data_IF_143708457208
#
_entry.id   IF_143708457208
#
_cell.length_a   1.000
_cell.length_b   1.000
_cell.length_c   1.000
_cell.angle_alpha   90.00
_cell.angle_beta   90.00
_cell.angle_gamma   90.00
#
_symmetry.space_group_name_H-M   'P 1'
#
loop_
_entity.id
_entity.type
_entity.pdbx_description
1 polymer ?
#
# COMPACT_ATOMS: atom_id res chain seq x y z
N UNK A 1 15.77 -7.94 -10.40
CA UNK A 1 16.05 -6.83 -10.04
C UNK A 1 15.18 -6.61 -8.80
N UNK A 2 15.12 -6.38 -7.79
CA UNK A 2 14.44 -5.47 -6.66
C UNK A 2 13.78 -4.15 -7.26
N UNK A 3 12.16 -4.60 -6.63
CA UNK A 3 11.25 -4.11 -7.09
C UNK A 3 10.81 -2.17 -6.36
N UNK A 4 10.69 -0.97 -6.90
CA UNK A 4 11.46 -0.24 -6.13
C UNK A 4 9.93 0.91 -5.98
N UNK A 5 9.90 2.11 -5.25
CA UNK A 5 8.56 2.72 -4.96
C UNK A 5 9.18 3.99 -6.49
N UNK A 6 8.13 4.01 -6.95
CA UNK A 6 8.38 4.75 -8.37
C UNK A 6 8.08 3.85 -9.66
N UNK A 7 8.71 2.94 -9.49
CA UNK A 7 8.55 1.93 -10.60
C UNK A 7 7.47 1.82 -10.89
N UNK A 8 7.14 1.02 -12.60
CA UNK A 8 5.66 0.45 -12.59
C UNK A 8 6.04 -1.09 -11.78
N UNK A 9 4.50 -1.44 -11.18
CA UNK A 9 4.23 -2.71 -10.63
C UNK A 9 4.62 -3.72 -11.87
N UNK A 10 5.25 -4.90 -11.46
CA UNK A 10 5.02 -6.06 -12.51
C UNK A 10 3.58 -6.60 -12.88
N UNK A 11 3.05 -6.24 -14.01
CA UNK A 11 1.80 -6.78 -14.50
C UNK A 11 1.63 -8.65 -14.29
N UNK A 12 0.87 -9.52 -13.88
CA UNK A 12 0.97 -10.79 -14.07
C UNK A 12 -0.82 -11.09 -13.67
N UNK A 13 -0.64 -12.35 -14.67
CA UNK A 13 -1.90 -13.42 -14.53
C UNK A 13 -1.97 -14.26 -13.26
N UNK A 14 -3.07 -14.71 -12.86
CA UNK A 14 -3.36 -15.72 -11.92
C UNK A 14 -4.42 -16.18 -11.68
N UNK A 15 -4.92 -17.78 -10.97
CA UNK A 15 -5.39 -18.40 -10.45
C UNK A 15 -5.69 -17.70 -9.33
N UNK A 16 -7.23 -17.32 -9.33
CA UNK A 16 -7.71 -16.43 -7.98
C UNK A 16 -8.73 -17.34 -6.95
N UNK A 17 -8.93 -17.05 -5.79
CA UNK A 17 -10.38 -17.54 -5.58
C UNK A 17 -11.68 -17.35 -6.02
N UNK A 18 -11.53 -15.97 -6.74
CA UNK A 18 -12.88 -15.40 -7.34
C UNK A 18 -12.60 -15.69 -8.82
N UNK A 19 -11.82 -16.39 -9.64
CA UNK A 19 -11.56 -16.41 -10.80
C UNK A 19 -9.75 -16.18 -11.33
N UNK A 20 -9.81 -15.99 -12.46
CA UNK A 20 -8.38 -16.32 -12.83
C UNK A 20 -8.33 -14.45 -13.46
N UNK A 21 -7.35 -13.64 -12.97
CA UNK A 21 -7.19 -12.87 -13.43
C UNK A 21 -6.03 -11.89 -14.18
N UNK A 22 -6.37 -11.17 -14.84
CA UNK A 22 -5.06 -10.11 -15.37
C UNK A 22 -4.94 -8.90 -14.39
N UNK A 23 -4.08 -8.92 -13.23
CA UNK A 23 -3.89 -8.22 -12.63
C UNK A 23 -4.10 -6.29 -13.14
N UNK A 24 -3.63 -5.82 -13.68
CA UNK A 24 -3.63 -4.32 -14.45
C UNK A 24 -5.46 -4.06 -14.47
N UNK A 25 -6.25 -5.38 -15.02
CA UNK A 25 -7.46 -5.72 -15.61
C UNK A 25 -8.49 -5.02 -14.06
N UNK A 26 -7.74 -6.57 -13.51
CA UNK A 26 -8.66 -5.93 -11.74
C UNK A 26 -8.34 -4.96 -10.99
N UNK A 27 -7.52 -3.94 -11.44
CA UNK A 27 -6.80 -3.15 -10.88
C UNK A 27 -7.72 -1.78 -11.50
N UNK A 28 -7.78 -2.07 -12.65
CA UNK A 28 -8.76 -0.43 -12.98
C UNK A 28 -7.82 0.50 -13.19
N UNK A 29 -8.89 1.39 -13.06
CA UNK A 29 -8.50 3.04 -12.13
C UNK A 29 -8.22 3.52 -10.90
N UNK A 30 -8.25 2.45 -9.90
CA UNK A 30 -8.95 2.17 -8.77
C UNK A 30 -7.24 2.13 -7.89
N UNK A 31 -7.45 2.44 -7.03
CA UNK A 31 -5.65 2.43 -5.90
C UNK A 31 -5.76 0.75 -5.97
N UNK A 32 -4.42 0.37 -5.34
CA UNK A 32 -4.24 -1.09 -5.30
C UNK A 32 -3.71 -1.83 -3.86
N UNK A 33 -3.91 -2.67 -3.03
CA UNK A 33 -2.82 -2.99 -2.11
C UNK A 33 -2.95 -4.66 -2.68
N UNK A 34 -1.46 -5.18 -3.00
CA UNK A 34 -1.14 -6.27 -3.19
C UNK A 34 -0.36 -7.18 -1.79
N UNK A 35 -0.39 -8.04 -0.99
CA UNK A 35 0.27 -8.02 0.37
C UNK A 35 0.85 -9.77 -0.11
N UNK A 36 1.51 -10.24 0.82
CA UNK A 36 2.03 -11.53 1.00
C UNK A 36 1.53 -12.33 2.40
N UNK A 37 1.48 -13.42 2.70
CA UNK A 37 1.72 -13.94 3.73
C UNK A 37 2.53 -15.65 3.53
N UNK A 38 2.92 -16.01 4.70
CA UNK A 38 4.02 -17.14 4.72
C UNK A 38 3.29 -18.42 4.00
N UNK A 39 2.46 -18.35 4.82
CA UNK A 39 1.86 -19.91 4.58
C UNK A 39 0.39 -19.75 5.04
N UNK A 40 -0.89 -20.66 4.22
CA UNK A 40 -1.79 -20.62 4.82
C UNK A 40 -1.90 -21.63 6.71
N UNK A 41 -3.44 -21.11 7.01
CA UNK A 41 -3.44 -22.31 8.11
C UNK A 41 -2.27 -21.73 9.10
N UNK A 42 -1.59 -20.88 9.21
CA UNK A 42 -0.97 -20.48 10.19
C UNK A 42 -1.20 -19.26 11.11
N UNK A 43 -1.60 -19.06 12.23
CA UNK A 43 -1.99 -18.53 13.56
C UNK A 43 -2.12 -16.78 12.93
N UNK A 44 -0.84 -16.25 12.70
CA UNK A 44 -0.54 -14.91 12.65
C UNK A 44 -1.49 -14.64 11.08
N UNK A 45 -1.27 -15.22 9.99
CA UNK A 45 -1.76 -15.35 8.76
C UNK A 45 -3.46 -15.31 8.70
N UNK A 46 -3.89 -16.24 9.72
CA UNK A 46 -5.41 -16.22 9.79
C UNK A 46 -6.00 -14.65 10.23
N UNK A 47 -4.99 -14.06 11.33
CA UNK A 47 -5.65 -13.19 11.79
C UNK A 47 -4.99 -11.99 11.58
N UNK A 48 -4.28 -11.47 10.24
CA UNK A 48 -4.05 -10.39 9.27
C UNK A 48 -5.21 -10.71 8.17
N UNK A 49 -5.63 -12.12 7.17
CA UNK A 49 -6.59 -12.30 6.11
C UNK A 49 -8.01 -11.90 6.97
N UNK A 50 -8.44 -12.39 8.34
CA UNK A 50 -9.60 -11.60 8.99
C UNK A 50 -9.50 -10.66 9.15
N UNK A 51 -8.64 -9.69 9.76
CA UNK A 51 -8.71 -8.08 10.10
C UNK A 51 -8.59 -7.86 8.04
N UNK A 52 -7.68 -8.12 7.72
CA UNK A 52 -8.07 -7.28 6.03
C UNK A 52 -9.65 -7.73 5.36
N UNK A 53 -10.58 -8.92 5.84
CA UNK A 53 -11.80 -9.12 5.49
C UNK A 53 -12.55 -8.16 6.69
N UNK A 54 -12.54 -8.58 7.64
CA UNK A 54 -13.01 -7.06 8.82
C UNK A 54 -13.25 -5.70 7.89
N UNK A 55 -12.00 -4.93 7.44
CA UNK A 55 -11.86 -3.66 7.14
C UNK A 55 -11.94 -3.74 5.45
N UNK A 56 -12.63 -4.63 4.75
CA UNK A 56 -12.83 -4.34 3.07
C UNK A 56 -13.86 -3.00 3.31
N UNK A 57 -14.73 -2.55 4.07
CA UNK A 57 -15.49 -1.61 3.73
C UNK A 57 -14.76 -0.05 4.03
N UNK A 58 -13.62 -0.06 4.62
CA UNK A 58 -12.57 0.87 4.78
C UNK A 58 -11.67 0.79 3.48
N UNK A 59 -11.38 -0.26 3.12
CA UNK A 59 -10.48 -0.11 1.76
C UNK A 59 -11.53 0.75 0.33
N UNK A 60 -13.00 -0.05 0.48
CA UNK A 60 -13.72 0.30 -0.83
C UNK A 60 -13.96 1.45 -0.72
N UNK A 61 -14.58 2.70 0.36
CA UNK A 61 -14.56 3.69 1.06
C UNK A 61 -13.57 4.92 0.44
N UNK A 62 -11.80 4.02 -0.11
CA UNK A 62 -11.04 4.65 -0.42
C UNK A 62 -10.92 4.64 -1.85
N UNK A 63 -11.55 3.40 -2.55
CA UNK A 63 -11.34 3.04 -4.18
C UNK A 63 -9.89 2.40 -4.07
N UNK A 64 -9.65 1.17 -2.93
CA UNK A 64 -8.87 0.59 -3.30
C UNK A 64 -8.87 -0.63 -3.21
N UNK A 65 -8.60 -1.92 -3.84
CA UNK A 65 -8.50 -2.88 -4.58
C UNK A 65 -7.67 -3.89 -3.21
N UNK A 66 -8.08 -4.67 -3.03
CA UNK A 66 -7.14 -5.66 -1.69
C UNK A 66 -7.40 -6.62 -2.17
N UNK A 67 -5.83 -7.23 -2.52
CA UNK A 67 -5.51 -8.64 -3.03
C UNK A 67 -4.33 -9.59 -2.18
N UNK A 68 -4.66 -10.59 -1.42
CA UNK A 68 -3.90 -11.19 -0.57
C UNK A 68 -3.16 -12.46 -1.79
N UNK A 69 -1.55 -12.75 -1.12
CA UNK A 69 -1.00 -13.69 -1.93
C UNK A 69 0.01 -14.79 -1.21
N UNK A 70 -0.04 -15.99 -1.30
CA UNK A 70 0.59 -16.87 -0.50
C UNK A 70 1.44 -17.98 -1.91
N UNK A 71 2.19 -18.76 -1.35
CA UNK A 71 2.97 -19.79 -2.44
C UNK A 71 2.10 -20.89 -2.00
N UNK A 72 1.19 -21.24 -1.41
CA UNK A 72 -0.19 -22.42 -0.97
C UNK A 72 -0.98 -22.47 -2.17
N UNK A 73 -1.44 -23.49 -1.75
CA UNK A 73 -2.76 -23.58 -2.80
C UNK A 73 -4.06 -23.34 -2.55
N UNK A 74 -4.58 -22.60 -1.19
CA UNK A 74 -5.89 -22.24 -0.61
C UNK A 74 -6.02 -20.63 -0.46
N UNK A 75 -4.88 -19.69 -0.98
CA UNK A 75 -5.00 -17.80 -0.84
C UNK A 75 -6.13 -17.56 -2.17
N UNK A 76 -5.97 -16.05 -1.92
CA UNK A 76 -7.02 -15.32 -2.72
C UNK A 76 -5.81 -15.35 -3.95
N UNK A 77 -4.32 -15.55 -4.14
CA UNK A 77 -3.40 -15.86 -5.04
C UNK A 77 -2.53 -16.82 -4.88
N UNK A 78 -3.11 -17.92 -5.82
CA UNK A 78 -1.92 -19.10 -5.24
C UNK A 78 -0.89 -19.26 -6.56
N UNK A 79 0.19 -18.58 -5.63
CA UNK A 79 1.65 -18.55 -6.21
C UNK A 79 2.84 -19.91 -6.18
N UNK A 80 2.43 -21.11 -6.90
CA UNK A 80 2.56 -22.74 -6.37
C UNK A 80 4.17 -22.45 -7.14
N UNK A 81 4.41 -21.54 -8.14
CA UNK A 81 5.54 -21.26 -9.02
C UNK A 81 6.18 -20.31 -8.35
N UNK A 82 5.97 -19.51 -7.70
CA UNK A 82 6.68 -18.45 -7.18
C UNK A 82 7.21 -17.22 -8.26
N UNK A 83 6.33 -17.35 -9.14
CA UNK A 83 6.44 -16.17 -10.09
C UNK A 83 6.23 -14.85 -9.68
N UNK A 84 4.89 -14.70 -9.37
CA UNK A 84 4.63 -13.76 -8.58
C UNK A 84 5.44 -12.88 -7.26
N UNK A 85 5.84 -13.63 -6.35
CA UNK A 85 6.70 -13.44 -5.00
C UNK A 85 8.30 -13.23 -5.67
N UNK A 86 8.66 -13.88 -6.46
CA UNK A 86 10.09 -13.39 -7.40
C UNK A 86 9.81 -11.86 -8.08
N UNK A 87 8.44 -11.98 -8.77
CA UNK A 87 8.26 -10.29 -9.24
C UNK A 87 8.30 -9.54 -8.49
N UNK A 88 7.73 -9.56 -7.49
CA UNK A 88 7.95 -8.48 -6.42
C UNK A 88 8.57 -8.97 -5.14
N UNK A 89 9.86 -9.38 -5.43
CA UNK A 89 10.57 -9.73 -3.83
C UNK A 89 10.19 -10.01 -3.20
N UNK A 90 9.31 -10.89 -2.61
CA UNK A 90 8.56 -10.96 -1.59
C UNK A 90 9.56 -12.28 -0.57
N UNK A 91 10.16 -13.09 -1.36
CA UNK A 91 11.35 -14.16 -0.82
C UNK A 91 12.67 -13.65 -0.24
N UNK A 92 12.98 -13.62 1.05
CA UNK A 92 14.27 -13.10 1.54
C UNK A 92 14.82 -14.47 2.42
N UNK A 93 15.91 -14.68 1.23
CA UNK A 93 16.57 -16.45 1.40
C UNK A 93 17.35 -15.81 2.97
N UNK A 94 17.45 -15.07 3.49
CA UNK A 94 18.18 -15.44 4.98
C UNK A 94 17.39 -15.28 6.07
N UNK A 95 15.86 -14.87 5.43
CA UNK A 95 14.50 -15.49 6.43
C UNK A 95 14.00 -16.80 5.95
N UNK A 96 13.54 -16.91 4.99
CA UNK A 96 13.13 -18.42 4.31
C UNK A 96 13.52 -18.51 3.03
N UNK A 97 14.17 -19.89 2.49
CA UNK A 97 14.14 -20.08 1.03
C UNK A 97 13.33 -20.26 -0.05
N UNK A 98 12.08 -20.76 0.96
CA UNK A 98 10.58 -21.28 0.44
C UNK A 98 9.58 -20.55 0.47
N UNK A 99 9.38 -19.59 1.43
CA UNK A 99 8.26 -19.24 2.00
C UNK A 99 8.23 -17.41 1.92
N UNK A 100 7.38 -16.76 1.36
CA UNK A 100 7.55 -15.24 1.47
C UNK A 100 7.35 -15.07 2.56
N UNK A 101 7.79 -13.55 2.76
CA UNK A 101 7.57 -12.84 4.19
C UNK A 101 6.16 -12.03 4.31
N UNK A 102 6.16 -11.21 4.86
CA UNK A 102 5.15 -10.52 5.26
C UNK A 102 5.35 -9.31 4.00
N UNK A 103 5.45 -9.29 2.89
CA UNK A 103 5.43 -7.96 1.92
C UNK A 103 3.67 -7.30 1.81
N UNK A 104 3.54 -6.40 1.48
CA UNK A 104 2.75 -5.41 1.40
C UNK A 104 2.74 -4.21 0.50
N UNK A 105 2.41 -3.91 -0.83
CA UNK A 105 2.70 -2.61 -1.65
C UNK A 105 1.72 -1.92 -2.17
N UNK A 106 1.56 -0.57 -1.64
CA UNK A 106 0.41 -0.09 -2.13
C UNK A 106 0.66 0.67 -3.71
N UNK A 107 0.11 0.30 -4.53
CA UNK A 107 -0.06 0.73 -6.18
C UNK A 107 -0.98 1.94 -6.34
N UNK A 108 -0.70 2.70 -7.01
CA UNK A 108 -1.63 3.79 -7.62
C UNK A 108 -2.41 3.47 -8.96
N UNK A 109 -2.92 4.41 -9.64
CA UNK A 109 -4.00 3.71 -10.71
C UNK A 109 -2.99 3.81 -11.92
N UNK A 110 -2.04 4.75 -12.05
CA UNK A 110 -0.93 5.01 -13.01
C UNK A 110 -0.12 3.55 -13.00
N UNK A 111 -0.32 2.29 -12.25
CA UNK A 111 0.21 1.92 -11.94
C UNK A 111 1.61 1.27 -11.36
N UNK A 112 1.89 2.48 -10.38
CA UNK A 112 2.90 2.91 -10.18
C UNK A 112 3.30 2.76 -8.52
N UNK A 113 4.49 1.70 -7.99
CA UNK A 113 4.35 1.65 -6.19
C UNK A 113 4.75 3.14 -5.70
N UNK A 114 3.64 3.15 -4.94
CA UNK A 114 4.00 4.24 -3.79
C UNK A 114 4.09 4.10 -2.81
N UNK A 115 4.19 3.11 -1.78
CA UNK A 115 4.65 2.17 -0.73
C UNK A 115 5.20 1.03 -0.75
N UNK A 116 6.11 0.62 0.11
CA UNK A 116 6.59 -1.14 0.71
C UNK A 116 6.66 -0.91 2.03
N UNK A 117 5.89 -2.13 2.55
CA UNK A 117 6.05 -2.71 3.63
C UNK A 117 7.01 -3.68 3.90
N UNK A 118 7.70 -4.29 4.38
CA UNK A 118 8.26 -5.77 4.48
C UNK A 118 8.49 -6.19 6.17
N UNK A 119 7.80 -7.36 6.72
CA UNK A 119 7.88 -7.77 8.07
C UNK A 119 8.18 -8.92 8.09
N UNK A 120 9.12 -10.03 8.87
CA UNK A 120 9.17 -10.92 9.05
C UNK A 120 7.88 -11.56 9.70
N UNK A 121 8.33 -13.69 8.80
CA UNK A 121 6.72 -13.50 9.49
C UNK A 121 6.34 -13.87 10.85
N UNK A 122 7.33 -13.73 12.06
CA UNK A 122 7.06 -13.52 13.41
C UNK A 122 5.98 -12.24 13.35
N UNK A 123 5.93 -11.49 12.91
CA UNK A 123 5.62 -9.85 13.18
C UNK A 123 4.38 -9.37 12.28
N UNK A 124 3.29 -9.23 12.67
CA UNK A 124 1.75 -9.42 11.79
C UNK A 124 1.73 -7.96 11.76
N UNK A 125 1.41 -7.11 10.71
CA UNK A 125 1.23 -6.31 10.53
C UNK A 125 0.11 -5.45 10.67
N UNK A 126 0.19 -3.96 11.12
CA UNK A 126 -0.51 -3.07 11.43
C UNK A 126 -1.62 -2.46 10.22
N UNK A 127 -2.81 -3.35 10.25
CA UNK A 127 -3.32 -2.57 9.48
C UNK A 127 -4.12 -1.11 9.36
N UNK A 128 -4.43 -0.67 10.49
CA UNK A 128 -4.78 0.64 10.69
C UNK A 128 -3.51 1.94 10.08
N UNK A 129 -2.24 1.27 10.07
CA UNK A 129 -1.15 2.02 9.31
C UNK A 129 -1.17 1.87 7.81
N UNK A 130 -1.48 0.96 7.50
CA UNK A 130 -1.76 0.74 5.92
C UNK A 130 -2.91 1.77 5.60
N UNK A 131 -4.33 2.03 6.37
CA UNK A 131 -5.05 2.52 5.63
C UNK A 131 -4.74 4.27 5.93
N UNK A 132 -4.02 4.19 7.06
CA UNK A 132 -3.24 5.78 7.50
C UNK A 132 -2.43 6.54 6.04
N UNK A 133 -1.58 4.98 5.75
CA UNK A 133 -0.88 5.53 4.66
C UNK A 133 -1.69 5.92 2.98
N UNK A 134 -2.99 4.95 3.29
CA UNK A 134 -3.12 5.38 1.74
C UNK A 134 -3.64 6.56 1.77
N UNK A 135 -4.59 7.05 2.69
CA UNK A 135 -4.85 8.47 2.91
C UNK A 135 -4.21 9.65 2.86
N UNK A 136 -2.68 9.08 3.30
CA UNK A 136 -1.79 10.03 3.20
C UNK A 136 -1.39 10.24 1.40
N UNK A 137 -1.37 8.91 1.06
CA UNK A 137 -0.70 8.96 0.11
C UNK A 137 -1.88 9.70 -1.04
N UNK A 138 -3.15 9.61 -0.85
CA UNK A 138 -4.23 9.91 -1.84
C UNK A 138 -4.19 11.59 -1.92
N UNK A 139 -4.37 12.07 -0.26
CA UNK A 139 -4.22 12.96 -0.23
C UNK A 139 -3.41 14.06 -1.06
N UNK A 140 -1.95 13.58 -0.49
CA UNK A 140 -0.72 14.00 -1.36
C UNK A 140 -0.72 13.68 -3.25
N UNK A 141 -0.88 12.76 -3.57
CA UNK A 141 -1.60 12.95 -4.94
C UNK A 141 -2.46 13.95 -5.24
N UNK A 142 -3.71 14.51 -4.58
CA UNK A 142 -4.31 15.66 -4.87
C UNK A 142 -4.16 16.93 -4.46
N UNK A 143 -3.14 17.29 -3.56
CA UNK A 143 -2.84 18.27 -3.04
C UNK A 143 -1.27 18.42 -3.62
N UNK A 144 -1.04 19.67 -3.15
CA UNK A 144 0.88 20.00 -3.22
C UNK A 144 1.40 19.82 -1.77
N UNK A 145 0.51 19.10 -1.10
CA UNK A 145 1.08 19.42 0.42
C UNK A 145 1.98 17.38 0.73
N UNK A 146 2.55 17.55 2.36
CA UNK A 146 3.26 16.10 2.70
C UNK A 146 2.57 16.42 4.27
N UNK A 147 1.97 15.26 4.32
CA UNK A 147 1.56 14.86 5.98
C UNK A 147 3.13 14.54 6.60
N UNK A 148 2.59 15.23 7.98
CA UNK A 148 3.79 15.37 9.03
C UNK A 148 4.47 13.96 9.93
N UNK A 149 5.01 13.55 10.46
CA UNK A 149 5.05 12.91 11.43
C UNK A 149 3.74 12.32 11.85
N UNK A 150 3.30 11.11 12.27
CA UNK A 150 2.33 10.22 12.70
C UNK A 150 1.01 11.12 12.75
N UNK A 151 0.95 11.87 10.99
CA UNK A 151 -0.21 12.20 11.16
C UNK A 151 -1.29 11.15 11.13
N UNK A 152 -2.29 11.76 11.13
CA UNK A 152 -3.69 11.39 11.25
C UNK A 152 -4.54 12.21 10.10
N UNK A 153 -5.72 11.73 9.64
CA UNK A 153 -6.70 12.38 8.72
C UNK A 153 -7.68 13.46 9.55
N UNK A 154 -7.65 14.55 9.31
CA UNK A 154 -8.31 15.81 9.73
C UNK A 154 -7.05 16.82 10.57
N UNK A 155 -6.00 16.15 10.79
CA UNK A 155 -4.20 16.84 11.67
C UNK A 155 -4.16 17.68 10.05
N UNK A 156 -3.30 18.68 10.54
CA UNK A 156 -2.44 19.58 9.47
C UNK A 156 -1.64 19.09 8.88
N UNK A 157 -1.23 19.47 7.53
CA UNK A 157 -0.70 18.79 6.57
C UNK A 157 0.47 20.13 6.48
N UNK A 158 2.12 19.86 5.83
CA UNK A 158 2.88 20.54 5.30
C UNK A 158 2.50 21.07 4.21
N UNK A 159 2.80 22.49 3.84
CA UNK A 159 2.81 23.00 2.80
C UNK A 159 4.34 22.72 1.96
N UNK A 160 3.87 22.01 0.74
CA UNK A 160 5.10 21.91 -0.22
C UNK A 160 5.87 23.01 -0.08
N UNK A 161 7.40 23.27 0.14
CA UNK A 161 8.37 24.43 -0.35
C UNK A 161 8.28 24.72 -1.49
N UNK A 162 7.68 24.23 -2.78
CA UNK A 162 7.65 24.77 -3.77
C UNK A 162 6.39 25.72 -4.18
N UNK A 163 5.92 25.72 -3.27
CA UNK A 163 4.94 26.65 -3.27
C UNK A 163 5.06 27.63 -2.96
N UNK A 164 4.90 28.71 -3.35
CA UNK A 164 5.44 30.40 -2.23
C UNK A 164 4.39 31.22 -1.50
N UNK A 165 4.95 31.45 -0.31
CA UNK A 165 4.17 32.08 0.96
C UNK A 165 3.17 32.74 0.33
N UNK A 166 3.32 33.96 -0.39
CA UNK A 166 2.27 34.53 -1.42
C UNK A 166 1.32 33.57 -2.00
N UNK A 167 1.53 32.42 -2.96
CA UNK A 167 0.22 31.80 -3.47
C UNK A 167 -0.40 31.25 -2.42
N UNK A 168 -0.04 30.45 -0.78
CA UNK A 168 -0.64 29.50 0.19
C UNK A 168 -2.07 29.94 -0.04
N UNK A 169 -2.54 31.37 0.40
CA UNK A 169 -4.10 31.89 0.64
C UNK A 169 -4.73 31.50 -0.39
N UNK A 170 -4.34 31.60 -1.66
CA UNK A 170 -5.08 31.15 -2.51
C UNK A 170 -5.39 29.71 -2.72
N UNK A 171 -4.26 28.98 -2.44
CA UNK A 171 -4.20 27.29 -2.65
C UNK A 171 -5.12 26.89 -1.72
N UNK A 172 -4.84 27.38 -0.46
CA UNK A 172 -5.17 27.19 0.90
C UNK A 172 -6.10 27.51 1.28
N UNK A 173 -7.24 28.07 1.15
CA UNK A 173 -8.48 28.85 1.37
C UNK A 173 -8.84 29.25 3.01
N UNK A 174 -8.85 27.36 3.37
CA UNK A 174 -8.98 27.25 4.92
C UNK A 174 -8.17 28.15 6.03
N UNK A 175 -6.82 28.79 5.58
CA UNK A 175 -6.40 29.30 6.43
C UNK A 175 -4.62 28.72 6.13
N UNK A 176 -3.31 28.93 6.86
CA UNK A 176 -2.29 28.21 6.72
C UNK A 176 -1.42 28.93 8.10
N UNK A 177 0.07 28.61 8.61
CA UNK A 177 0.19 28.73 9.86
C UNK A 177 2.04 28.88 9.07
N UNK A 178 2.94 29.91 9.35
CA UNK A 178 4.00 29.99 8.81
C UNK A 178 4.63 29.66 10.37
N UNK A 179 5.30 29.09 10.55
CA UNK A 179 6.00 28.41 11.56
C UNK A 179 7.38 29.40 11.41
N UNK A 180 7.94 28.60 10.26
CA UNK A 180 9.33 28.77 9.27
C UNK A 180 9.43 28.93 7.91
N UNK A 181 10.37 29.58 7.24
CA UNK A 181 10.44 29.60 5.74
C UNK A 181 10.21 27.98 5.45
N UNK A 182 10.22 27.25 5.62
CA UNK A 182 9.89 25.72 5.29
C UNK A 182 9.62 24.89 6.00
N UNK A 183 9.05 25.22 7.05
CA UNK A 183 8.09 24.53 8.21
C UNK A 183 6.41 25.85 8.07
N UNK A 184 5.52 25.45 7.36
CA UNK A 184 4.44 25.46 7.01
C UNK A 184 3.33 24.57 6.99
N UNK A 185 2.12 24.73 7.71
CA UNK A 185 0.74 24.19 8.08
C UNK A 185 0.14 24.45 6.96
N UNK A 186 -0.75 23.44 6.91
CA UNK A 186 -2.57 23.90 6.07
C UNK A 186 -3.31 23.02 6.52
#
# INVERSE_FOLDING_TARGET
>A
MSIRIGDTAPNFKAKTSIGDIDFYEFLGDSWGVIFSHPADYTPVCTTELGRTASLKGEFEKRDVKVIALSVDSFPIIADEDKKIADLYDMIHPNASETLTVRSLFVISPDKKVKLMLTYPASTGRNFTEVLRVIDSLQLTAKYSVATPADWEDGDDVVVMNSIKTEDIPAKFPKGHQVIKPYLRTT
#
